data_IF_866560668715
#
_entry.id   IF_866560668715
#
_cell.length_a   1.000
_cell.length_b   1.000
_cell.length_c   1.000
_cell.angle_alpha   90.00
_cell.angle_beta   90.00
_cell.angle_gamma   90.00
#
_symmetry.space_group_name_H-M   'P 1'
#
loop_
_entity.id
_entity.type
_entity.pdbx_description
1 polymer ?
#
# COMPACT_ATOMS: atom_id res chain seq x y z
N UNK A 1 10.91 -18.69 14.18
CA UNK A 1 11.59 -18.00 13.37
C UNK A 1 11.47 -18.86 11.39
N UNK A 2 10.31 -19.03 11.41
CA UNK A 2 10.28 -19.86 9.63
C UNK A 2 9.69 -18.83 8.46
N UNK A 3 10.67 -19.11 7.84
CA UNK A 3 10.73 -18.36 6.66
C UNK A 3 10.02 -18.89 5.46
N UNK A 4 9.09 -18.21 5.27
CA UNK A 4 8.30 -18.99 4.20
C UNK A 4 8.64 -18.52 2.63
N UNK A 5 9.54 -19.19 2.53
CA UNK A 5 10.41 -18.92 1.19
C UNK A 5 9.82 -19.53 0.17
N UNK A 6 9.26 -18.95 -0.85
CA UNK A 6 8.81 -19.05 -2.26
C UNK A 6 7.57 -20.32 -2.15
N UNK A 7 6.79 -20.39 -3.00
CA UNK A 7 6.18 -21.46 -3.68
C UNK A 7 7.05 -21.52 -5.47
N UNK A 8 7.68 -22.79 -5.19
CA UNK A 8 8.39 -22.92 -6.10
C UNK A 8 7.77 -23.87 -7.51
N UNK A 9 7.81 -23.14 -8.60
CA UNK A 9 7.06 -23.91 -9.53
C UNK A 9 7.55 -25.06 -9.75
N UNK A 10 6.99 -26.35 -9.75
CA UNK A 10 7.29 -27.70 -10.42
C UNK A 10 7.08 -27.44 -11.85
N UNK A 11 7.83 -27.13 -12.46
CA UNK A 11 8.25 -27.71 -13.99
C UNK A 11 7.23 -29.61 -13.94
N UNK A 12 6.10 -29.64 -14.91
CA UNK A 12 6.53 -30.82 -15.83
C UNK A 12 6.30 -30.71 -16.83
N UNK A 13 7.30 -31.25 -17.69
CA UNK A 13 7.61 -31.66 -19.38
C UNK A 13 6.56 -32.52 -19.73
N UNK A 14 5.51 -31.87 -20.68
CA UNK A 14 5.00 -33.05 -21.84
C UNK A 14 5.31 -32.42 -23.21
N UNK A 15 6.09 -32.99 -23.84
CA UNK A 15 6.23 -32.68 -25.53
C UNK A 15 4.84 -33.23 -25.89
N UNK A 16 4.03 -32.78 -27.16
CA UNK A 16 4.59 -33.46 -28.43
C UNK A 16 3.78 -32.12 -29.55
N UNK A 17 4.43 -31.28 -30.10
CA UNK A 17 4.31 -31.22 -31.84
C UNK A 17 3.14 -30.86 -32.69
N UNK A 18 3.69 -29.52 -33.14
CA UNK A 18 3.53 -29.45 -34.51
C UNK A 18 2.22 -28.78 -35.55
N UNK A 19 1.62 -27.92 -35.79
CA UNK A 19 1.35 -27.33 -37.00
C UNK A 19 1.59 -25.86 -37.46
N UNK A 20 2.01 -25.30 -38.37
CA UNK A 20 1.89 -23.67 -38.61
C UNK A 20 0.55 -23.35 -39.45
N UNK A 21 0.59 -21.64 -39.14
CA UNK A 21 0.09 -21.44 -39.99
C UNK A 21 -0.02 -19.60 -39.48
N UNK A 22 0.36 -18.82 -40.27
CA UNK A 22 0.63 -17.43 -40.59
C UNK A 22 -0.60 -16.78 -40.10
N UNK A 23 -0.88 -15.58 -39.25
CA UNK A 23 -1.07 -14.24 -39.93
C UNK A 23 -0.99 -13.16 -39.13
N UNK A 24 -0.02 -12.04 -39.28
CA UNK A 24 -0.35 -10.34 -38.32
C UNK A 24 -1.32 -10.06 -39.27
N UNK A 25 -2.13 -9.04 -38.34
CA UNK A 25 -1.60 -7.57 -38.19
C UNK A 25 -1.93 -7.33 -36.66
N UNK A 26 -1.08 -6.44 -36.62
CA UNK A 26 -1.28 -4.71 -35.67
C UNK A 26 -2.21 -4.77 -34.88
N UNK A 27 -1.82 -4.40 -33.47
CA UNK A 27 -3.06 -3.80 -32.28
C UNK A 27 -2.05 -3.51 -31.32
N UNK A 28 -2.06 -2.05 -31.23
CA UNK A 28 -1.66 -1.42 -29.82
C UNK A 28 -1.20 -1.81 -28.84
N UNK A 29 -0.42 -2.10 -28.31
CA UNK A 29 -0.50 -2.66 -26.96
C UNK A 29 -0.62 -0.99 -26.33
N UNK A 30 -1.80 -1.24 -25.13
CA UNK A 30 -2.20 -0.82 -23.74
C UNK A 30 -0.98 -1.36 -22.91
N UNK A 31 -0.49 -0.77 -22.29
CA UNK A 31 0.14 -1.38 -21.19
C UNK A 31 -0.40 -1.00 -20.27
N UNK A 32 -1.86 -2.35 -19.68
CA UNK A 32 -1.89 -2.08 -19.18
C UNK A 32 -1.63 -3.21 -18.06
N UNK A 33 -1.16 -2.85 -16.76
CA UNK A 33 -0.13 -3.53 -15.82
C UNK A 33 -1.33 -5.36 -15.70
N UNK A 34 -1.07 -5.84 -15.58
CA UNK A 34 -1.74 -7.43 -15.65
C UNK A 34 -1.12 -7.67 -14.03
N UNK A 35 -2.11 -6.84 -13.35
CA UNK A 35 -2.43 -7.30 -11.63
C UNK A 35 -3.45 -8.32 -11.47
N UNK A 36 -3.17 -9.64 -12.43
CA UNK A 36 -3.77 -10.58 -12.71
C UNK A 36 -3.49 -11.85 -11.66
N UNK A 37 -2.33 -11.91 -10.91
CA UNK A 37 -2.36 -13.24 -9.94
C UNK A 37 -3.36 -13.11 -9.00
N UNK A 38 -4.37 -14.33 -8.90
CA UNK A 38 -5.14 -14.24 -7.21
C UNK A 38 -4.58 -14.81 -7.34
N UNK A 39 -4.27 -14.06 -5.60
CA UNK A 39 -3.58 -13.96 -4.42
C UNK A 39 -4.92 -15.50 -3.93
N UNK A 40 -3.77 -16.26 -4.14
CA UNK A 40 -4.23 -17.31 -3.13
C UNK A 40 -4.26 -17.13 -1.34
N UNK A 41 -5.09 -16.86 -0.99
CA UNK A 41 -5.89 -16.24 0.32
C UNK A 41 -4.72 -17.01 1.56
N UNK A 42 -4.27 -16.74 2.27
CA UNK A 42 -3.41 -17.49 3.23
C UNK A 42 -3.24 -16.46 4.49
N UNK A 43 -3.77 -16.58 5.43
CA UNK A 43 -4.03 -15.65 6.31
C UNK A 43 -2.65 -16.24 7.10
N UNK A 44 -2.26 -17.15 6.90
CA UNK A 44 -1.07 -17.66 7.98
C UNK A 44 0.04 -17.37 7.78
N UNK A 45 0.58 -16.26 6.15
CA UNK A 45 1.24 -16.18 5.62
C UNK A 45 1.72 -14.52 6.05
N UNK A 46 2.40 -14.37 6.21
CA UNK A 46 2.85 -12.79 6.76
C UNK A 46 3.14 -11.84 5.35
N UNK A 47 2.27 -11.10 4.62
CA UNK A 47 2.18 -10.21 3.76
C UNK A 47 3.21 -8.87 3.63
N UNK A 48 3.92 -8.54 4.60
CA UNK A 48 4.67 -7.45 5.02
C UNK A 48 5.85 -7.07 4.04
N UNK A 49 6.21 -8.12 3.59
CA UNK A 49 7.08 -7.88 2.46
C UNK A 49 7.14 -8.04 1.20
N UNK A 50 5.93 -8.70 0.68
CA UNK A 50 5.18 -8.31 -0.39
C UNK A 50 4.77 -7.10 -0.35
N UNK A 51 3.77 -6.46 0.76
CA UNK A 51 3.43 -5.19 0.32
C UNK A 51 4.41 -3.97 -0.31
N UNK A 52 5.30 -4.43 1.12
CA UNK A 52 6.46 -3.29 0.83
C UNK A 52 7.47 -3.51 -0.82
N UNK A 53 7.15 -4.52 -1.20
CA UNK A 53 7.46 -4.65 -2.56
C UNK A 53 6.79 -4.21 -3.65
N UNK A 54 5.71 -4.31 -3.80
CA UNK A 54 4.44 -3.78 -4.13
C UNK A 54 4.50 -2.10 -4.34
N UNK A 55 4.54 -1.66 -2.85
CA UNK A 55 4.89 -0.27 -2.84
C UNK A 55 5.88 0.36 -2.84
N UNK A 56 7.18 0.01 -2.74
CA UNK A 56 8.04 0.43 -3.90
C UNK A 56 8.22 0.25 -5.40
N UNK A 57 7.77 -0.72 -6.09
CA UNK A 57 8.02 -0.50 -7.26
C UNK A 57 6.64 0.37 -8.00
N UNK A 58 5.67 0.37 -7.28
CA UNK A 58 5.00 1.77 -7.30
C UNK A 58 5.87 2.90 -7.36
N UNK A 59 6.13 3.04 -6.15
CA UNK A 59 7.34 4.89 -6.33
C UNK A 59 8.00 4.56 -7.52
N UNK A 60 9.11 3.46 -7.41
CA UNK A 60 9.82 3.02 -8.85
C UNK A 60 9.31 3.32 -10.33
N UNK A 61 8.04 2.56 -10.36
CA UNK A 61 7.45 3.01 -11.78
C UNK A 61 6.86 4.77 -12.18
N UNK A 62 6.22 4.99 -11.19
CA UNK A 62 5.81 6.49 -11.28
C UNK A 62 6.24 7.43 -11.62
N UNK A 63 5.97 8.19 -12.61
CA UNK A 63 6.48 9.56 -13.40
C UNK A 63 5.93 10.63 -12.78
N UNK A 64 5.09 10.38 -11.67
CA UNK A 64 4.57 11.96 -10.79
C UNK A 64 4.05 11.33 -9.85
N UNK A 65 4.21 12.29 -8.71
CA UNK A 65 3.45 11.96 -7.48
C UNK A 65 1.75 11.60 -7.37
N UNK A 66 1.10 12.37 -8.31
CA UNK A 66 -0.44 12.26 -9.41
C UNK A 66 -0.48 10.59 -9.23
N UNK A 67 0.30 10.09 -10.06
CA UNK A 67 -0.08 8.69 -10.70
C UNK A 67 0.58 7.80 -9.29
N UNK A 68 1.93 8.04 -8.93
CA UNK A 68 2.11 6.80 -7.43
C UNK A 68 1.00 7.04 -6.50
N UNK A 69 0.35 7.91 -6.20
CA UNK A 69 -0.81 8.21 -5.09
C UNK A 69 -2.27 6.94 -5.88
N UNK A 70 -2.25 7.55 -6.88
CA UNK A 70 -3.14 6.75 -8.14
C UNK A 70 -2.65 4.97 -7.48
N UNK A 71 -1.97 4.74 -8.48
CA UNK A 71 -1.06 2.99 -8.39
C UNK A 71 -1.02 2.64 -6.95
N UNK A 72 -1.18 3.48 -5.59
CA UNK A 72 -1.33 3.02 -4.55
C UNK A 72 -2.36 2.80 -4.44
N UNK A 73 -3.35 3.54 -4.25
CA UNK A 73 -4.71 3.08 -4.42
C UNK A 73 -5.51 1.82 -4.98
N UNK A 74 -4.45 1.14 -6.54
CA UNK A 74 -4.62 -0.36 -6.83
C UNK A 74 -4.15 -0.88 -6.12
N UNK A 75 -2.62 -1.18 -5.21
CA UNK A 75 -2.22 -1.88 -4.00
C UNK A 75 -3.46 -2.32 -3.28
N UNK A 76 -3.79 -0.86 -2.62
CA UNK A 76 -5.17 -1.29 -1.92
C UNK A 76 -6.04 -2.31 -2.31
N UNK A 77 -6.81 -1.87 -3.21
CA UNK A 77 -6.95 -2.30 -4.32
C UNK A 77 -7.30 -4.75 -4.06
N UNK A 78 -5.91 -4.03 -4.41
CA UNK A 78 -5.41 -5.90 -4.53
C UNK A 78 -5.68 -6.39 -3.57
N UNK A 79 -5.03 -5.89 -2.68
CA UNK A 79 -5.07 -6.79 -1.26
C UNK A 79 -6.46 -6.46 -0.23
N UNK A 80 -7.35 -5.61 -0.96
CA UNK A 80 -8.62 -5.92 -0.21
C UNK A 80 -9.47 -7.05 -0.13
N UNK A 81 -9.59 -8.13 -0.85
CA UNK A 81 -9.71 -9.29 -1.10
C UNK A 81 -9.54 -10.24 0.01
N UNK A 82 -8.41 -9.98 0.70
CA UNK A 82 -7.89 -10.30 1.97
C UNK A 82 -8.76 -10.24 3.20
N UNK A 83 -9.55 -9.01 2.97
CA UNK A 83 -10.24 -8.25 4.12
C UNK A 83 -11.54 -8.94 3.63
N UNK A 84 -12.23 -8.85 2.62
CA UNK A 84 -13.39 -9.20 2.19
C UNK A 84 -13.37 -11.45 2.51
N UNK A 85 -12.60 -11.77 2.42
CA UNK A 85 -12.31 -13.78 2.99
C UNK A 85 -12.32 -13.49 3.87
N UNK A 86 -11.81 -12.87 4.88
CA UNK A 86 -11.62 -13.09 6.43
C UNK A 86 -12.73 -13.65 6.70
N UNK A 87 -12.97 -14.36 7.26
CA UNK A 87 -13.75 -15.68 7.82
C UNK A 87 -13.81 -15.41 9.78
N UNK A 88 -12.56 -15.40 10.34
CA UNK A 88 -12.75 -15.06 11.96
C UNK A 88 -12.57 -13.95 12.44
N UNK A 89 -12.60 -13.19 13.44
CA UNK A 89 -11.90 -11.72 14.21
C UNK A 89 -10.24 -12.09 14.09
N UNK A 90 -9.78 -13.06 13.91
CA UNK A 90 -7.96 -12.96 14.13
C UNK A 90 -7.65 -12.62 12.49
N UNK A 91 -8.50 -13.41 11.72
CA UNK A 91 -8.08 -13.22 10.28
C UNK A 91 -8.47 -11.92 9.12
N UNK A 92 -9.75 -11.38 9.99
CA UNK A 92 -10.22 -10.34 9.67
C UNK A 92 -9.17 -8.65 10.66
N UNK A 93 -8.76 -9.09 12.21
CA UNK A 93 -7.50 -7.99 12.13
C UNK A 93 -6.16 -7.95 11.44
N UNK A 94 -5.71 -9.58 10.98
CA UNK A 94 -4.63 -9.62 10.29
C UNK A 94 -4.69 -8.61 9.08
N UNK A 95 -5.73 -9.10 8.17
CA UNK A 95 -6.51 -7.95 6.82
C UNK A 95 -5.94 -6.73 7.47
N UNK A 96 -6.93 -6.36 7.87
CA UNK A 96 -6.46 -4.58 8.70
C UNK A 96 -5.42 -4.36 8.59
N UNK A 97 -4.69 -4.92 9.31
CA UNK A 97 -3.12 -4.52 9.31
C UNK A 97 -2.20 -4.40 8.61
N UNK A 98 -2.68 -5.32 7.29
CA UNK A 98 -1.87 -5.44 6.01
C UNK A 98 -2.21 -4.00 5.06
N UNK A 99 -4.12 -4.17 5.14
CA UNK A 99 -4.11 -2.67 4.92
C UNK A 99 -3.62 -1.34 4.88
N UNK A 100 -3.42 -1.39 6.38
CA UNK A 100 -2.58 -0.37 7.01
C UNK A 100 -1.28 -0.42 6.57
N UNK A 101 -0.58 -1.10 6.60
CA UNK A 101 0.63 -1.28 6.46
C UNK A 101 1.22 -0.69 5.06
N UNK A 102 0.04 -0.98 4.18
CA UNK A 102 0.36 -0.48 2.63
C UNK A 102 0.87 1.54 2.68
N UNK A 103 -0.11 1.64 3.24
CA UNK A 103 -0.08 3.67 3.57
C UNK A 103 0.68 3.72 4.65
N UNK A 104 1.25 2.93 5.65
CA UNK A 104 2.20 3.67 6.15
C UNK A 104 3.73 3.33 5.64
N UNK A 105 4.02 2.25 4.83
CA UNK A 105 5.19 2.33 4.12
C UNK A 105 5.37 3.43 3.22
N UNK A 106 4.22 3.22 2.51
CA UNK A 106 4.19 4.75 1.52
C UNK A 106 4.73 6.18 2.24
N UNK A 107 3.90 6.51 3.21
CA UNK A 107 3.74 7.88 4.29
C UNK A 107 5.75 7.83 4.45
N UNK A 108 6.06 6.38 4.75
CA UNK A 108 7.73 6.41 5.18
C UNK A 108 8.19 7.17 3.97
N UNK A 109 8.27 6.51 2.71
CA UNK A 109 8.57 6.48 1.55
C UNK A 109 8.84 7.99 1.47
N UNK A 110 7.47 8.57 1.12
CA UNK A 110 7.16 9.99 1.08
C UNK A 110 7.89 11.16 1.87
N UNK A 111 7.88 10.51 3.43
CA UNK A 111 8.53 11.67 4.39
C UNK A 111 9.82 11.43 4.24
N UNK A 112 10.74 10.43 3.82
CA UNK A 112 12.28 10.13 2.97
C UNK A 112 12.56 11.33 2.21
N UNK A 113 11.46 11.06 1.05
CA UNK A 113 12.17 11.77 0.07
C UNK A 113 11.56 13.58 0.18
N UNK A 114 10.76 13.53 0.96
CA UNK A 114 10.69 15.45 1.30
C UNK A 114 11.39 16.11 2.18
N UNK A 115 11.59 14.92 2.98
CA UNK A 115 12.76 15.67 4.03
C UNK A 115 14.34 15.72 3.46
N UNK A 116 14.46 15.38 2.60
CA UNK A 116 15.83 15.40 1.77
C UNK A 116 15.47 16.48 0.62
N UNK A 117 14.46 16.27 0.36
CA UNK A 117 14.34 17.32 -0.72
C UNK A 117 14.07 18.99 0.02
N UNK A 118 13.17 18.86 0.63
CA UNK A 118 12.89 20.50 1.42
C UNK A 118 13.94 21.15 1.69
N UNK A 119 14.21 22.39 1.55
CA UNK A 119 15.33 23.32 2.36
C UNK A 119 15.06 23.45 3.80
N UNK A 120 16.06 23.97 4.60
CA UNK A 120 16.17 23.78 6.02
C UNK A 120 14.79 24.22 6.39
N UNK A 121 14.22 25.71 6.42
CA UNK A 121 12.94 26.10 6.64
C UNK A 121 11.94 25.49 6.88
N UNK A 122 11.74 25.26 5.55
CA UNK A 122 10.83 24.47 5.35
C UNK A 122 10.67 22.58 5.87
N UNK A 123 12.08 22.48 5.87
CA UNK A 123 11.97 20.95 6.44
C UNK A 123 12.23 21.04 8.21
N UNK A 124 12.29 21.97 8.90
CA UNK A 124 11.80 22.45 10.29
C UNK A 124 10.47 23.13 10.48
N UNK A 125 9.83 22.95 9.51
CA UNK A 125 8.35 23.28 9.89
C UNK A 125 7.65 21.97 9.38
N UNK A 126 8.04 20.89 8.48
CA UNK A 126 7.56 20.10 7.85
C UNK A 126 7.73 18.80 9.27
N UNK A 127 8.86 19.15 10.36
CA UNK A 127 9.39 17.96 10.99
C UNK A 127 8.26 18.41 12.42
N UNK A 128 8.04 19.47 12.49
CA UNK A 128 7.23 20.47 13.64
C UNK A 128 5.97 19.75 13.66
N UNK A 129 4.68 19.58 11.99
CA UNK A 129 3.94 19.25 11.60
C UNK A 129 3.81 18.17 11.85
N UNK A 130 4.55 17.37 11.45
CA UNK A 130 4.66 15.50 11.19
C UNK A 130 4.77 14.94 12.70
N UNK A 131 5.47 15.80 14.03
CA UNK A 131 5.91 15.02 15.15
C UNK A 131 4.09 15.33 15.74
N UNK A 132 3.57 16.46 15.59
CA UNK A 132 2.49 17.33 16.10
C UNK A 132 1.58 15.91 15.72
N UNK A 133 1.53 15.46 14.49
CA UNK A 133 0.72 14.50 13.87
C UNK A 133 0.91 13.33 14.61
N UNK A 134 1.99 13.13 14.40
CA UNK A 134 2.45 11.84 15.25
C UNK A 134 1.73 11.62 16.44
N UNK A 135 1.92 12.84 17.80
CA UNK A 135 1.10 12.94 18.88
C UNK A 135 -0.03 12.47 18.85
N UNK A 136 -0.48 13.50 18.11
CA UNK A 136 -2.24 13.49 17.93
C UNK A 136 -2.90 11.99 17.40
N UNK A 137 -2.37 11.65 16.58
CA UNK A 137 -2.67 9.73 15.83
C UNK A 137 -3.20 8.66 17.06
N UNK A 138 -2.47 8.87 17.81
CA UNK A 138 -2.82 7.96 19.27
C UNK A 138 -4.30 8.36 19.89
N UNK A 139 -4.04 9.59 19.86
CA UNK A 139 -5.20 10.37 20.68
C UNK A 139 -6.79 10.12 20.06
N UNK A 140 -6.98 10.51 18.87
CA UNK A 140 -7.43 10.35 18.10
C UNK A 140 -7.89 9.38 17.49
N UNK A 141 -7.31 8.47 17.51
CA UNK A 141 -7.54 7.03 17.44
C UNK A 141 -8.54 6.46 18.57
N UNK A 142 -8.08 7.02 19.85
CA UNK A 142 -8.31 6.53 20.72
C UNK A 142 -9.84 7.06 20.98
N UNK A 143 -9.99 8.39 20.81
CA UNK A 143 -11.57 9.53 20.42
C UNK A 143 -12.46 8.56 19.41
N UNK A 144 -12.06 7.75 18.62
CA UNK A 144 -12.60 7.67 17.65
C UNK A 144 -13.09 6.16 18.06
N UNK A 145 -12.30 5.29 17.86
CA UNK A 145 -12.75 3.61 18.11
C UNK A 145 -12.76 3.04 19.68
N UNK A 146 -12.68 4.13 20.56
CA UNK A 146 -12.45 3.05 21.99
C UNK A 146 -11.84 2.92 22.18
N UNK A 147 -11.69 2.34 23.74
CA UNK A 147 -10.37 1.79 24.34
C UNK A 147 -10.47 -0.05 23.68
N UNK A 148 -9.07 -0.47 24.17
CA UNK A 148 -9.37 -1.90 23.83
C UNK A 148 -10.28 -3.01 24.89
N UNK A 149 -10.32 -2.22 26.16
CA UNK A 149 -11.08 -3.19 26.89
C UNK A 149 -12.88 -3.00 26.74
N UNK A 150 -13.15 -1.68 25.99
CA UNK A 150 -14.68 -1.53 25.42
C UNK A 150 -14.52 -2.21 24.25
N UNK A 151 -13.64 -2.54 23.09
CA UNK A 151 -13.87 -3.46 21.84
C UNK A 151 -13.07 -5.00 21.94
N UNK A 152 -12.68 -5.39 22.69
CA UNK A 152 -12.01 -6.34 23.11
C UNK A 152 -11.13 -6.74 22.00
N UNK A 153 -11.35 -8.15 21.67
CA UNK A 153 -10.48 -9.03 20.38
C UNK A 153 -10.85 -7.82 18.88
N UNK A 154 -11.98 -7.58 18.85
CA UNK A 154 -12.23 -6.26 17.70
C UNK A 154 -11.18 -5.32 17.54
N UNK A 155 -10.40 -4.40 18.93
CA UNK A 155 -9.57 -3.85 19.03
C UNK A 155 -8.75 -3.68 17.57
N UNK A 156 -8.06 -4.81 17.62
CA UNK A 156 -6.88 -4.37 16.61
C UNK A 156 -7.08 -4.25 15.32
N UNK A 157 -8.53 -4.77 14.76
CA UNK A 157 -9.28 -4.15 13.55
C UNK A 157 -9.67 -2.88 13.52
N UNK A 158 -10.28 -2.31 14.15
CA UNK A 158 -10.98 -0.99 14.36
C UNK A 158 -9.67 0.03 14.72
N UNK A 159 -9.02 -0.43 15.37
CA UNK A 159 -7.24 0.51 14.94
C UNK A 159 -6.62 0.37 13.96
N UNK A 160 -6.41 -0.82 13.20
CA UNK A 160 -5.82 -0.76 11.86
C UNK A 160 -6.51 -0.11 10.78
N UNK A 161 -7.93 -0.14 11.00
CA UNK A 161 -8.53 0.25 9.54
C UNK A 161 -8.48 1.74 9.52
N UNK A 162 -8.74 2.13 11.24
CA UNK A 162 -8.86 3.98 11.49
C UNK A 162 -7.30 4.62 11.22
N UNK A 163 -5.89 3.82 11.25
CA UNK A 163 -4.70 4.29 11.04
C UNK A 163 -4.94 4.11 9.77
N UNK A 164 -5.17 3.40 8.72
CA UNK A 164 -4.90 3.15 7.49
C UNK A 164 -5.58 4.31 6.71
N UNK A 165 -7.08 5.00 7.04
CA UNK A 165 -7.23 6.25 6.94
C UNK A 165 -6.54 7.19 7.26
N UNK A 166 -6.36 7.45 8.47
CA UNK A 166 -5.62 8.62 8.55
C UNK A 166 -4.14 8.77 8.12
N UNK A 167 -3.48 8.16 7.90
CA UNK A 167 -2.54 7.91 7.38
C UNK A 167 -2.69 8.01 5.80
N UNK A 168 -3.45 7.52 5.22
CA UNK A 168 -3.56 7.51 3.73
C UNK A 168 -3.92 9.15 3.28
N UNK A 169 -4.74 9.76 4.56
CA UNK A 169 -4.41 11.03 4.31
C UNK A 169 -3.83 11.91 4.73
N UNK A 170 -2.65 11.15 5.55
CA UNK A 170 -1.20 11.88 5.64
C UNK A 170 -0.26 12.29 4.86
N UNK A 171 -0.33 10.68 3.74
CA UNK A 171 0.29 10.38 2.70
C UNK A 171 0.05 11.37 1.25
N UNK A 172 -0.84 11.36 1.39
CA UNK A 172 -1.75 13.11 0.30
C UNK A 172 -1.32 14.40 0.65
N UNK A 173 -1.44 14.53 1.97
CA UNK A 173 -0.55 15.73 2.35
C UNK A 173 0.51 16.03 2.22
N UNK A 174 1.43 15.28 2.19
CA UNK A 174 2.98 14.80 2.07
C UNK A 174 3.24 14.71 0.69
N UNK A 175 2.43 14.05 0.06
CA UNK A 175 2.63 13.78 -1.67
C UNK A 175 2.08 15.00 -1.92
N UNK A 176 1.42 16.23 -1.63
CA UNK A 176 1.27 16.99 -2.20
C UNK A 176 2.10 18.34 -1.80
N UNK A 177 3.31 18.34 -0.90
CA UNK A 177 3.96 19.19 0.13
C UNK A 177 5.42 18.66 -1.15
N UNK A 178 5.68 17.63 -1.29
CA UNK A 178 6.87 17.12 -2.15
C UNK A 178 6.28 17.40 -3.53
N UNK A 179 5.40 17.15 -4.37
CA UNK A 179 4.93 17.71 -5.51
C UNK A 179 5.08 19.58 -5.79
N UNK A 180 4.77 19.68 -4.89
CA UNK A 180 5.19 21.94 -4.01
C UNK A 180 6.89 22.08 -4.60
N UNK A 181 7.49 21.17 -4.11
CA UNK A 181 8.83 21.15 -4.26
C UNK A 181 9.32 20.51 -5.74
N UNK A 182 8.54 19.90 -6.57
CA UNK A 182 9.58 19.03 -7.09
C UNK A 182 9.03 19.85 -8.63
N UNK A 183 7.59 21.06 -8.59
CA UNK A 183 6.57 21.75 -9.55
C UNK A 183 6.14 20.58 -10.52
N UNK A 184 5.63 19.26 -9.23
CA UNK A 184 4.48 19.09 -10.25
C UNK A 184 2.97 19.53 -9.90
N UNK A 185 2.34 19.02 -10.80
CA UNK A 185 0.80 19.49 -10.75
C UNK A 185 0.26 18.13 -9.86
N UNK A 186 -0.37 18.72 -8.60
CA UNK A 186 -1.02 17.60 -7.73
C UNK A 186 -2.50 18.05 -6.86
N UNK A 187 -3.55 17.10 -7.25
CA UNK A 187 -5.00 17.14 -6.62
C UNK A 187 -4.89 16.29 -5.83
N UNK A 188 -5.64 17.11 -4.18
CA UNK A 188 -6.70 16.35 -3.37
C UNK A 188 -7.36 15.43 -3.77
N UNK A 189 -7.58 14.14 -3.32
CA UNK A 189 -8.75 13.17 -3.43
C UNK A 189 -10.30 14.40 -2.87
N UNK A 190 -11.33 14.60 -3.71
CA UNK A 190 -12.37 15.22 -2.95
C UNK A 190 -12.60 14.61 -1.33
#
# INVERSE_FOLDING_TARGET
>A
VGICTGCGKENTEIENSRMEEQTTPENSENDEIHLEDELNIDFTCDYSESIKEDVDDVVAASTSLQEELTNMEKVTQKYTPLAEAAQTQGEMNVAAHWLYTIWDTELNNLWSRLSSSADRQTKEKLLAEQRNWIDLKEEVTLLNIGSREENGSMYPLLQDSYLEEITKNRAYVLARELAKIKGEDFAMPE
#
